data_IF_638104932043
#
_entry.id   IF_638104932043
#
_cell.length_a   1.000
_cell.length_b   1.000
_cell.length_c   1.000
_cell.angle_alpha   90.00
_cell.angle_beta   90.00
_cell.angle_gamma   90.00
#
_symmetry.space_group_name_H-M   'P 1'
#
loop_
_entity.id
_entity.type
_entity.pdbx_description
1 polymer ?
#
# COMPACT_ATOMS: atom_id res chain seq x y z
N UNK A 1 -7.91 -10.52 -3.83
CA UNK A 1 -6.41 -11.37 -3.34
C UNK A 1 -6.08 -10.30 -3.83
N UNK A 2 -4.93 -10.76 -2.71
CA UNK A 2 -3.57 -9.13 -2.66
C UNK A 2 -2.71 -9.77 -1.90
N UNK A 3 -2.87 -11.12 -0.90
CA UNK A 3 -1.98 -11.41 0.42
C UNK A 3 -1.22 -12.75 -0.46
N UNK A 4 -2.27 -13.80 -0.77
CA UNK A 4 -1.27 -14.95 -1.43
C UNK A 4 -0.70 -14.40 -2.79
N UNK A 5 -1.51 -13.30 -3.78
CA UNK A 5 -1.13 -13.36 -4.76
C UNK A 5 -1.13 -11.54 -4.99
N UNK A 6 0.20 -11.56 -4.99
CA UNK A 6 0.89 -9.89 -5.11
C UNK A 6 0.03 -9.24 -6.12
N UNK A 7 0.16 -7.85 -6.66
CA UNK A 7 -0.44 -7.19 -7.87
C UNK A 7 0.31 -6.22 -8.13
N UNK A 8 1.53 -5.74 -7.36
CA UNK A 8 1.64 -4.49 -7.66
C UNK A 8 2.90 -3.67 -8.99
N UNK A 9 3.24 -4.56 -9.63
CA UNK A 9 3.77 -4.55 -10.76
C UNK A 9 2.45 -3.95 -11.66
N UNK A 10 1.14 -4.55 -11.82
CA UNK A 10 -0.02 -3.86 -12.40
C UNK A 10 -0.39 -2.86 -12.07
N UNK A 11 -0.50 -2.35 -10.52
CA UNK A 11 -1.19 -1.03 -10.18
C UNK A 11 -1.20 -0.02 -10.72
N UNK A 12 -1.90 0.10 -11.15
CA UNK A 12 -2.01 1.81 -11.43
C UNK A 12 -2.75 2.59 -10.60
N UNK A 13 -3.06 2.27 -9.37
CA UNK A 13 -3.78 3.18 -8.47
C UNK A 13 -2.95 4.52 -8.10
N UNK A 14 -3.98 5.40 -7.86
CA UNK A 14 -3.16 6.41 -6.72
C UNK A 14 -4.63 7.05 -6.11
N UNK A 15 -4.04 7.49 -4.70
CA UNK A 15 -5.15 8.37 -3.62
C UNK A 15 -5.05 8.93 -3.07
N UNK A 16 -6.01 10.21 -2.61
CA UNK A 16 -5.85 11.44 -2.09
C UNK A 16 -6.76 11.11 -1.18
N UNK A 17 -6.13 11.65 0.12
CA UNK A 17 -6.83 11.38 1.81
C UNK A 17 -7.78 13.02 1.98
N UNK A 18 -8.37 13.09 2.74
CA UNK A 18 -9.31 13.52 2.70
C UNK A 18 -8.56 15.41 3.35
N UNK A 19 -7.11 15.21 3.84
CA UNK A 19 -6.68 15.94 4.01
C UNK A 19 -5.82 17.04 2.88
N UNK A 20 -5.75 16.02 1.93
CA UNK A 20 -5.13 16.73 0.48
C UNK A 20 -3.84 15.80 0.04
N UNK A 21 -3.34 14.96 0.77
CA UNK A 21 -1.96 14.16 0.58
C UNK A 21 -2.39 13.31 -0.91
N UNK A 22 -1.56 13.23 -1.43
CA UNK A 22 -1.29 12.30 -2.59
C UNK A 22 -0.66 11.32 -2.07
N UNK A 23 -0.85 9.93 -2.13
CA UNK A 23 -0.41 8.59 -1.95
C UNK A 23 -0.58 7.83 -3.06
N UNK A 24 0.51 6.75 -3.36
CA UNK A 24 0.73 6.23 -4.46
C UNK A 24 0.75 4.80 -4.03
N UNK A 25 0.00 4.21 -3.42
CA UNK A 25 0.29 2.65 -2.77
C UNK A 25 -0.66 2.50 -1.51
N UNK A 26 -1.56 1.81 -0.98
CA UNK A 26 -2.23 1.75 0.34
C UNK A 26 -1.92 1.68 1.53
N UNK A 27 -0.69 1.57 1.61
CA UNK A 27 0.24 1.24 2.77
C UNK A 27 1.65 2.38 2.63
N UNK A 28 1.50 3.22 2.12
CA UNK A 28 2.91 4.17 2.07
C UNK A 28 2.69 4.93 3.18
N UNK A 29 3.70 5.10 3.81
CA UNK A 29 3.32 5.54 5.31
C UNK A 29 4.02 7.25 4.91
N UNK A 30 4.32 7.63 3.76
CA UNK A 30 4.72 9.31 3.48
C UNK A 30 4.27 9.62 1.98
N UNK A 31 3.46 10.66 1.90
CA UNK A 31 2.40 10.96 1.00
C UNK A 31 3.60 12.77 -0.07
N UNK A 32 2.22 13.10 -0.72
CA UNK A 32 2.77 14.56 -1.60
C UNK A 32 1.59 15.50 -0.79
N UNK A 33 1.63 16.52 -0.25
CA UNK A 33 0.62 17.16 -0.05
C UNK A 33 0.60 18.51 -1.07
N UNK A 34 -0.76 18.09 -1.62
CA UNK A 34 -1.12 18.57 -3.03
C UNK A 34 -1.97 20.00 -2.64
N UNK A 35 -2.45 20.44 -1.79
CA UNK A 35 -3.03 21.55 -0.91
C UNK A 35 -2.65 22.40 -1.74
N UNK A 36 -1.11 22.85 -1.88
CA UNK A 36 -0.51 24.27 -2.30
C UNK A 36 -0.61 24.96 -3.58
N UNK A 37 -1.53 23.74 -4.34
CA UNK A 37 -1.97 23.51 -5.53
C UNK A 37 -3.34 23.63 -6.20
N UNK A 38 -4.49 23.47 -4.57
CA UNK A 38 -5.72 23.57 -4.99
C UNK A 38 -6.14 24.63 -4.61
N UNK A 39 -5.74 25.78 -4.56
CA UNK A 39 -6.20 26.89 -4.54
C UNK A 39 -6.67 27.65 -5.89
N UNK A 40 -7.71 28.28 -6.35
CA UNK A 40 -8.10 28.91 -7.06
C UNK A 40 -7.10 29.93 -8.23
N UNK A 41 -6.28 30.59 -7.09
CA UNK A 41 -4.79 31.33 -8.03
C UNK A 41 -3.76 30.41 -8.25
N UNK A 42 -4.00 28.89 -8.37
CA UNK A 42 -3.07 28.16 -8.79
C UNK A 42 -3.27 27.50 -10.72
N UNK A 43 -2.24 27.48 -11.03
CA UNK A 43 -1.92 27.51 -12.47
C UNK A 43 -2.77 25.92 -12.72
N UNK A 44 -3.17 24.97 -12.98
CA UNK A 44 -3.80 23.82 -12.76
C UNK A 44 -2.48 22.99 -13.76
N UNK A 45 -2.14 23.32 -14.75
CA UNK A 45 -0.20 22.66 -15.01
C UNK A 45 0.56 22.61 -14.12
N UNK A 46 0.47 23.56 -12.75
CA UNK A 46 1.42 23.31 -11.45
C UNK A 46 1.06 21.26 -10.66
N UNK A 47 -0.24 21.73 -10.44
CA UNK A 47 -0.69 20.33 -9.83
C UNK A 47 -0.69 19.41 -10.66
N UNK A 48 -1.10 19.58 -11.84
CA UNK A 48 -0.57 18.14 -12.90
C UNK A 48 1.01 17.53 -12.69
N UNK A 49 1.94 19.12 -12.95
CA UNK A 49 3.70 18.63 -12.94
C UNK A 49 3.49 17.68 -11.43
N UNK A 50 3.06 18.22 -10.44
CA UNK A 50 3.49 17.65 -9.30
C UNK A 50 2.89 16.61 -9.15
N UNK A 51 2.22 16.25 -9.69
CA UNK A 51 1.21 14.75 -9.51
C UNK A 51 2.28 13.33 -10.14
N UNK A 52 2.30 14.07 -11.78
CA UNK A 52 3.26 13.37 -12.75
C UNK A 52 4.53 13.27 -11.71
N UNK A 53 5.29 14.50 -11.22
CA UNK A 53 6.65 13.85 -10.94
C UNK A 53 6.31 12.72 -9.60
N UNK A 54 5.44 12.79 -8.94
CA UNK A 54 5.40 12.06 -8.07
C UNK A 54 5.10 10.50 -8.60
N UNK A 55 4.48 10.61 -9.39
CA UNK A 55 3.98 9.18 -10.10
C UNK A 55 5.14 8.80 -10.82
N UNK A 56 6.05 9.69 -11.28
CA UNK A 56 7.04 9.10 -12.46
C UNK A 56 8.34 8.73 -10.90
N UNK A 57 8.15 8.85 -9.97
CA UNK A 57 9.46 8.42 -8.47
C UNK A 57 8.95 7.40 -7.97
N UNK A 58 7.55 6.75 -8.26
CA UNK A 58 6.81 5.40 -7.33
C UNK A 58 7.49 3.97 -7.51
N UNK A 59 7.94 3.97 -6.21
CA UNK A 59 8.63 2.33 -6.30
C UNK A 59 7.64 1.56 -5.30
N UNK A 60 6.20 1.75 -5.23
CA UNK A 60 5.66 1.15 -4.20
C UNK A 60 5.38 -0.12 -4.45
N UNK A 61 5.70 -0.93 -3.55
CA UNK A 61 5.52 -3.17 -4.09
C UNK A 61 5.12 -3.41 -2.90
N UNK A 62 4.66 -2.84 -1.61
CA UNK A 62 4.49 -3.21 -0.39
C UNK A 62 4.05 -4.74 -0.02
N UNK A 63 2.88 -5.27 -0.95
CA UNK A 63 2.13 -6.67 -1.00
C UNK A 63 3.30 -7.62 -1.81
N UNK A 64 4.18 -7.12 -2.61
CA UNK A 64 4.93 -7.78 -3.48
C UNK A 64 6.32 -7.80 -2.48
N UNK A 65 6.90 -6.97 -1.80
CA UNK A 65 8.07 -7.19 -0.99
C UNK A 65 7.54 -7.75 0.27
N UNK A 66 6.46 -8.06 0.58
CA UNK A 66 5.71 -8.92 2.15
C UNK A 66 5.99 -10.02 2.00
N UNK A 67 5.74 -10.52 0.40
CA UNK A 67 5.17 -12.25 0.43
C UNK A 67 6.67 -12.49 -0.08
N UNK A 68 7.70 -11.38 -0.60
CA UNK A 68 9.12 -12.04 -0.55
C UNK A 68 10.14 -12.12 0.15
N UNK A 69 9.95 -11.46 1.89
CA UNK A 69 10.17 -11.51 3.04
C UNK A 69 10.20 -13.28 3.39
N UNK A 70 11.31 -14.19 3.96
CA UNK A 70 10.95 -15.23 4.52
C UNK A 70 9.88 -15.21 5.15
N UNK A 71 9.10 -16.08 5.10
CA UNK A 71 7.83 -16.79 6.05
C UNK A 71 8.83 -16.88 7.37
N UNK A 72 8.70 -15.57 8.75
CA UNK A 72 9.08 -16.14 10.08
C UNK A 72 8.44 -17.64 10.19
N UNK A 73 9.49 -18.02 10.82
CA UNK A 73 9.25 -18.86 11.08
C UNK A 73 8.05 -18.84 12.31
N UNK A 74 6.67 -18.51 11.92
CA UNK A 74 5.64 -19.57 12.87
C UNK A 74 5.72 -20.79 13.74
N UNK A 75 6.42 -21.10 13.95
CA UNK A 75 6.65 -22.50 14.45
C UNK A 75 6.22 -22.05 16.15
N UNK A 76 4.77 -21.63 16.17
CA UNK A 76 4.44 -22.00 17.27
C UNK A 76 3.26 -23.21 17.15
N UNK A 77 3.99 -24.33 16.93
CA UNK A 77 3.56 -26.13 16.79
C UNK A 77 2.43 -26.03 17.92
N UNK A 78 1.30 -25.75 17.53
CA UNK A 78 -0.03 -25.81 18.60
C UNK A 78 0.20 -28.06 18.39
N UNK A 79 0.32 -28.40 19.15
CA UNK A 79 -0.04 -29.93 19.02
C UNK A 79 -1.46 -30.04 18.98
N UNK A 80 -1.42 -30.69 17.64
CA UNK A 80 -2.98 -31.24 16.94
C UNK A 80 -3.75 -32.24 17.98
N UNK A 81 -4.60 -31.44 19.06
CA UNK A 81 -5.13 -32.30 19.43
C UNK A 81 -6.37 -33.15 19.28
N UNK A 82 -6.53 -34.27 19.47
CA UNK A 82 -7.81 -34.74 18.09
C UNK A 82 -9.09 -34.85 18.84
N UNK A 83 -10.06 -34.24 18.17
CA UNK A 83 -11.58 -34.36 18.61
C UNK A 83 -11.64 -34.99 19.83
N UNK A 84 -11.54 -36.25 18.83
CA UNK A 84 -11.87 -37.81 19.81
C UNK A 84 -11.07 -37.68 21.59
N UNK A 85 -10.17 -36.74 21.55
CA UNK A 85 -10.00 -36.64 23.04
C UNK A 85 -10.28 -35.66 23.92
N UNK A 86 -11.31 -34.90 23.33
CA UNK A 86 -11.98 -33.51 24.73
C UNK A 86 -13.20 -33.96 24.80
N UNK A 87 -13.83 -35.28 24.47
CA UNK A 87 -14.61 -35.37 24.74
C UNK A 87 -15.15 -36.12 25.76
N UNK A 88 -15.47 -35.26 27.24
CA UNK A 88 -15.95 -35.89 28.40
C UNK A 88 -17.40 -35.61 28.77
#
# INVERSE_FOLDING_TARGET
ASVSHPFCGTCSRARVSADGTLYTCLFATQGTDLRPWLDDAAPLDALAAAVRERWTQRDDRSSERRAARPARASGRVYPTVRMSLVGG
#
